data_IF_922062669676
#
_entry.id   IF_922062669676
#
_cell.length_a   1.000
_cell.length_b   1.000
_cell.length_c   1.000
_cell.angle_alpha   90.00
_cell.angle_beta   90.00
_cell.angle_gamma   90.00
#
_symmetry.space_group_name_H-M   'P 1'
#
loop_
_entity.id
_entity.type
_entity.pdbx_description
1 polymer ?
#
# COMPACT_ATOMS: atom_id res chain seq x y z
N UNK A 1 -9.38 -11.84 -10.35
CA UNK A 1 -9.56 -11.42 -8.64
C UNK A 1 -8.67 -11.75 -8.25
N UNK A 2 -8.20 -12.64 -8.18
CA UNK A 2 -6.23 -13.18 -7.79
C UNK A 2 -5.66 -12.20 -8.09
N UNK A 3 -5.34 -11.77 -9.34
CA UNK A 3 -4.43 -10.80 -9.32
C UNK A 3 -4.68 -9.46 -8.73
N UNK A 4 -5.95 -9.11 -8.58
CA UNK A 4 -5.92 -8.08 -7.28
C UNK A 4 -5.50 -8.03 -5.88
N UNK A 5 -5.93 -9.57 -5.20
CA UNK A 5 -5.31 -9.91 -4.02
C UNK A 5 -3.84 -9.83 -4.25
N UNK A 6 -3.49 -10.65 -5.06
CA UNK A 6 -2.01 -10.60 -4.91
C UNK A 6 -1.47 -9.00 -5.42
N UNK A 7 -1.86 -8.35 -6.09
CA UNK A 7 -1.55 -6.79 -6.04
C UNK A 7 -1.05 -6.18 -4.48
N UNK A 8 -2.81 -6.37 -4.21
CA UNK A 8 -2.62 -5.84 -2.57
C UNK A 8 -1.55 -6.52 -1.87
N UNK A 9 -1.43 -7.92 -1.89
CA UNK A 9 0.04 -7.76 -1.38
C UNK A 9 1.31 -7.61 -1.16
N UNK A 10 1.71 -7.41 -2.32
CA UNK A 10 2.88 -6.85 -3.01
C UNK A 10 2.65 -5.26 -2.18
N UNK A 11 1.75 -4.30 -2.50
CA UNK A 11 1.51 -3.59 -1.61
C UNK A 11 1.71 -2.95 -0.42
N UNK A 12 1.04 -3.62 0.27
CA UNK A 12 1.25 -4.04 2.09
C UNK A 12 2.42 -4.41 1.95
N UNK A 13 3.39 -5.74 1.46
CA UNK A 13 4.73 -5.69 1.83
C UNK A 13 5.64 -4.57 1.49
N UNK A 14 5.22 -3.90 0.54
CA UNK A 14 6.12 -2.65 0.45
C UNK A 14 6.15 -1.75 1.29
N UNK A 15 4.77 -1.76 1.69
CA UNK A 15 4.21 -0.45 3.23
C UNK A 15 4.88 -0.59 3.96
N UNK A 16 5.32 -2.54 4.60
CA UNK A 16 5.44 -2.67 5.77
C UNK A 16 6.98 -2.73 6.02
N UNK A 17 7.36 -2.94 4.55
CA UNK A 17 9.43 -2.66 4.11
C UNK A 17 9.76 -1.47 5.10
N UNK A 18 9.07 -0.28 4.27
CA UNK A 18 9.71 1.31 4.48
C UNK A 18 9.45 1.74 6.08
N UNK A 19 8.42 0.87 6.18
CA UNK A 19 7.95 1.31 8.14
C UNK A 19 9.33 0.58 8.74
N UNK A 20 9.67 -0.87 8.61
CA UNK A 20 10.43 -1.79 8.87
C UNK A 20 11.51 -1.03 8.74
N UNK A 21 12.37 -0.76 7.62
CA UNK A 21 13.12 0.04 7.42
C UNK A 21 13.63 1.23 8.21
N UNK A 22 12.70 2.05 8.69
CA UNK A 22 12.67 3.32 9.56
C UNK A 22 13.09 2.41 11.09
N UNK A 23 12.23 2.17 11.28
CA UNK A 23 11.85 1.49 12.35
C UNK A 23 13.02 0.94 13.07
N UNK A 24 13.52 -0.42 12.06
CA UNK A 24 15.69 -0.70 12.39
C UNK A 24 16.34 0.30 12.09
N UNK A 25 16.38 1.59 11.81
CA UNK A 25 17.66 2.76 11.64
C UNK A 25 17.16 3.35 12.90
N UNK A 26 15.73 3.12 14.12
CA UNK A 26 15.40 3.98 15.31
C UNK A 26 15.53 5.30 14.48
N UNK A 27 14.98 5.90 13.30
CA UNK A 27 14.57 6.95 12.98
C UNK A 27 13.43 6.86 12.44
N UNK A 28 12.89 8.28 12.03
CA UNK A 28 11.87 8.29 11.03
C UNK A 28 11.50 8.01 9.66
N UNK A 29 10.93 7.75 9.05
CA UNK A 29 11.09 7.51 7.43
C UNK A 29 11.42 9.09 7.00
N UNK A 30 12.17 8.67 6.08
CA UNK A 30 12.79 10.41 5.57
C UNK A 30 11.05 10.92 4.64
N UNK A 31 11.23 11.87 4.81
CA UNK A 31 10.08 12.70 3.94
C UNK A 31 9.58 11.90 2.67
N UNK A 32 10.49 11.58 1.66
CA UNK A 32 10.81 10.61 0.90
C UNK A 32 9.77 9.36 0.90
N UNK A 33 9.91 8.63 1.90
CA UNK A 33 9.08 7.38 2.48
C UNK A 33 7.63 7.81 3.14
N UNK A 34 8.03 8.82 3.80
CA UNK A 34 6.40 9.22 4.06
C UNK A 34 5.45 9.46 2.91
N UNK A 35 5.88 10.12 1.65
CA UNK A 35 5.46 10.55 0.27
C UNK A 35 4.94 9.22 0.03
N UNK A 36 5.57 7.99 -0.02
CA UNK A 36 5.60 6.55 -0.90
C UNK A 36 4.53 6.17 -0.01
N UNK A 37 4.76 5.98 1.27
CA UNK A 37 3.79 5.18 2.40
C UNK A 37 1.93 5.78 2.43
N UNK A 38 2.25 7.04 1.92
CA UNK A 38 0.75 8.21 1.71
C UNK A 38 0.32 7.61 0.58
N UNK A 39 1.26 7.43 -0.61
CA UNK A 39 0.70 6.71 -1.98
C UNK A 39 0.34 5.58 -1.81
N UNK A 40 0.83 4.63 -1.11
CA UNK A 40 0.63 3.15 -0.87
C UNK A 40 -0.42 3.12 -0.12
N UNK A 41 -0.91 4.04 1.01
CA UNK A 41 -1.70 4.00 1.39
C UNK A 41 -3.38 4.31 0.75
N UNK A 42 -3.62 5.11 -0.03
CA UNK A 42 -4.45 5.53 -1.32
C UNK A 42 -4.72 3.99 -2.11
N UNK A 43 -3.44 3.92 -2.32
CA UNK A 43 -3.66 2.96 -3.75
C UNK A 43 -4.30 1.25 -3.01
N UNK A 44 -3.70 1.27 -1.75
CA UNK A 44 -4.56 0.07 -1.36
C UNK A 44 -5.94 -0.12 -1.02
N UNK A 45 -6.54 1.41 -0.69
CA UNK A 45 -7.68 1.18 -0.09
C UNK A 45 -8.40 1.56 -1.25
N UNK A 46 -7.73 2.02 -2.28
CA UNK A 46 -8.49 1.70 -3.73
C UNK A 46 -8.85 0.21 -3.98
N UNK A 47 -8.07 -0.35 -4.01
CA UNK A 47 -7.69 -1.95 -4.18
C UNK A 47 -8.29 -2.80 -3.39
N UNK A 48 -8.42 -2.76 -2.27
CA UNK A 48 -9.80 -3.33 -1.20
C UNK A 48 -10.88 -2.59 -1.44
N UNK A 49 -11.41 -1.65 -2.04
CA UNK A 49 -12.65 -1.21 -2.55
C UNK A 49 -13.00 -1.75 -3.30
N UNK A 50 -11.90 -2.55 -4.41
CA UNK A 50 -12.07 -3.31 -5.79
C UNK A 50 -12.51 -4.52 -5.46
N UNK A 51 -11.78 -5.19 -4.30
CA UNK A 51 -11.88 -6.74 -3.79
C UNK A 51 -13.44 -6.70 -3.23
N UNK A 52 -13.94 -6.02 -2.50
CA UNK A 52 -14.79 -6.09 -1.35
C UNK A 52 -15.72 -5.85 -2.09
N UNK A 53 -15.85 -4.93 -3.05
CA UNK A 53 -17.09 -4.30 -3.62
C UNK A 53 -17.57 -4.78 -4.92
N UNK A 54 -16.20 -5.84 -5.19
CA UNK A 54 -16.50 -6.55 -7.19
C UNK A 54 -16.90 -5.62 -8.05
N UNK A 55 -17.20 -3.98 -7.65
CA UNK A 55 -17.41 -3.40 -8.55
C UNK A 55 -15.89 -2.46 -9.13
N UNK A 56 -15.65 -2.55 -10.48
CA UNK A 56 -15.27 -1.69 -11.02
C UNK A 56 -15.34 0.02 -11.04
N UNK A 57 -14.72 0.90 -11.07
CA UNK A 57 -15.94 2.01 -10.92
C UNK A 57 -15.85 1.94 -12.68
N UNK A 58 -17.02 2.22 -13.08
CA UNK A 58 -17.37 2.58 -14.28
C UNK A 58 -17.07 3.76 -15.12
N UNK A 59 -15.56 3.69 -15.43
CA UNK A 59 -15.50 4.89 -16.03
C UNK A 59 -16.17 5.08 -17.69
#
# INVERSE_FOLDING_TARGET
MDDYKTLLERMKAAQIELLTAAARARTLPSDGALRKIADLEVAIGALEHLIDDGELPRG
#
